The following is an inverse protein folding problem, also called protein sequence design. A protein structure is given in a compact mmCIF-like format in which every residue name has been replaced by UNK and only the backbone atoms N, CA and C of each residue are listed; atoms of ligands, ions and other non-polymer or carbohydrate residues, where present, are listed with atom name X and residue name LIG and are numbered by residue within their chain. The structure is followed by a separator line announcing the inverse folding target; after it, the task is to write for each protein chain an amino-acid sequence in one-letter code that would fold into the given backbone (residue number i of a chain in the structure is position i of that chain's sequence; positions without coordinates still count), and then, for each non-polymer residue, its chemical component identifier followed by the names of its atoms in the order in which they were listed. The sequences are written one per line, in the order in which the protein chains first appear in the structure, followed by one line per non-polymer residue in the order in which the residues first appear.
data_IF_579653976631
#
_entry.id   IF_579653976631
#
_cell.length_a   1.000
_cell.length_b   1.000
_cell.length_c   1.000
_cell.angle_alpha   90.00
_cell.angle_beta   90.00
_cell.angle_gamma   90.00
#
_symmetry.space_group_name_H-M   'P 1'
#
loop_
_entity.id
_entity.type
_entity.pdbx_description
1 polymer ?
#
# COMPACT_ATOMS: atom_id res chain seq x y z
N UNK A 1 -19.44 -12.08 -24.75
CA UNK A 1 -19.37 -10.84 -23.52
C UNK A 1 -18.60 -11.84 -22.35
N UNK A 2 -17.64 -11.15 -21.58
CA UNK A 2 -17.21 -11.42 -20.32
C UNK A 2 -17.84 -11.82 -19.05
N UNK A 3 -17.26 -12.92 -18.38
CA UNK A 3 -18.64 -12.91 -17.45
C UNK A 3 -18.41 -12.12 -16.35
N UNK A 4 -19.63 -12.46 -15.64
CA UNK A 4 -19.73 -11.25 -14.54
C UNK A 4 -18.36 -11.07 -13.48
N UNK A 5 -18.12 -9.79 -13.13
CA UNK A 5 -16.70 -10.18 -12.03
C UNK A 5 -17.59 -9.25 -11.13
N UNK A 6 -17.63 -9.45 -9.58
CA UNK A 6 -17.22 -8.54 -8.35
C UNK A 6 -16.03 -8.02 -7.93
N UNK A 7 -16.27 -6.72 -7.62
CA UNK A 7 -15.04 -5.47 -6.95
C UNK A 7 -14.67 -6.07 -6.01
N UNK A 8 -13.52 -5.88 -5.46
CA UNK A 8 -13.10 -6.17 -3.65
C UNK A 8 -12.40 -4.99 -3.86
N UNK A 9 -12.31 -4.87 -2.43
CA UNK A 9 -11.53 -3.53 -1.99
C UNK A 9 -10.47 -4.07 -2.41
N UNK A 10 -8.79 -3.40 -2.14
CA UNK A 10 -7.65 -3.34 -2.20
C UNK A 10 -7.01 -4.26 -0.94
N UNK A 11 -7.13 -3.99 0.07
CA UNK A 11 -7.31 -4.56 1.57
C UNK A 11 -7.54 -5.82 1.60
N UNK A 12 -8.78 -6.01 1.20
CA UNK A 12 -9.31 -7.60 1.06
C UNK A 12 -8.93 -8.32 0.26
N UNK A 13 -8.16 -7.58 -1.18
CA UNK A 13 -7.44 -8.47 -1.80
C UNK A 13 -6.28 -9.03 -1.45
N UNK A 14 -5.67 -7.97 -1.19
CA UNK A 14 -4.45 -8.41 -0.43
C UNK A 14 -4.08 -9.15 0.64
N UNK A 15 -5.15 -9.23 1.80
CA UNK A 15 -5.20 -9.75 2.83
C UNK A 15 -5.38 -11.36 2.32
N UNK A 16 -6.07 -11.47 1.52
CA UNK A 16 -6.82 -13.08 0.87
C UNK A 16 -5.60 -13.55 0.12
N UNK A 17 -4.62 -12.97 -0.58
CA UNK A 17 -3.57 -13.54 -1.55
C UNK A 17 -2.55 -13.62 -0.46
N UNK A 18 -1.97 -12.87 0.28
CA UNK A 18 -0.90 -13.06 1.52
C UNK A 18 -1.07 -13.78 2.99
N UNK A 19 -2.31 -13.92 3.23
CA UNK A 19 -3.02 -15.06 4.23
C UNK A 19 -3.74 -15.60 4.37
N UNK A 20 -4.55 -15.74 3.93
CA UNK A 20 -5.81 -16.68 3.65
C UNK A 20 -5.79 -17.86 3.86
N UNK A 21 -4.69 -18.11 3.62
CA UNK A 21 -4.33 -19.87 4.15
C UNK A 21 -3.59 -19.89 5.52
N UNK A 22 -3.31 -18.97 5.61
CA UNK A 22 -2.25 -18.63 7.16
C UNK A 22 -3.13 -17.81 8.45
N UNK A 23 -4.10 -17.82 8.34
CA UNK A 23 -5.04 -16.84 9.27
C UNK A 23 -6.15 -17.82 9.22
N UNK A 24 -6.86 -18.20 10.62
CA UNK A 24 -7.75 -18.74 11.28
C UNK A 24 -9.20 -17.75 10.93
N UNK A 25 -10.03 -17.92 10.88
CA UNK A 25 -11.34 -17.48 11.03
C UNK A 25 -11.13 -16.86 12.76
N UNK A 26 -11.38 -15.18 12.56
CA UNK A 26 -11.44 -14.24 13.89
C UNK A 26 -10.25 -13.54 14.32
N UNK A 27 -9.34 -13.96 13.11
CA UNK A 27 -7.94 -13.36 13.27
C UNK A 27 -7.44 -11.85 12.35
N UNK A 28 -7.09 -11.23 12.70
CA UNK A 28 -7.14 -10.00 11.77
C UNK A 28 -5.79 -9.52 11.94
N UNK A 29 -5.28 -9.11 10.20
CA UNK A 29 -4.21 -8.35 9.64
C UNK A 29 -4.49 -7.49 9.57
N UNK A 30 -3.09 -6.55 9.81
CA UNK A 30 -2.99 -5.49 9.36
C UNK A 30 -2.61 -5.10 7.86
N UNK A 31 -2.47 -4.59 6.91
CA UNK A 31 -2.50 -4.33 5.29
C UNK A 31 -1.60 -2.60 5.68
N UNK A 32 -0.88 -3.14 5.14
CA UNK A 32 0.09 -1.56 4.66
C UNK A 32 0.36 -1.71 3.58
N UNK A 33 -0.40 -0.22 2.84
CA UNK A 33 0.02 -0.05 1.71
C UNK A 33 0.32 0.96 1.00
N UNK A 34 1.51 0.78 0.59
CA UNK A 34 2.39 2.41 -0.24
C UNK A 34 2.07 1.98 -1.47
N UNK A 35 1.27 2.95 -2.11
CA UNK A 35 1.26 2.98 -3.46
C UNK A 35 1.93 4.09 -4.01
N UNK A 36 2.08 4.67 -5.63
CA UNK A 36 3.16 5.35 -6.43
C UNK A 36 2.13 6.79 -6.02
N UNK A 37 1.33 7.37 -5.22
CA UNK A 37 0.87 8.36 -4.78
C UNK A 37 0.05 8.40 -3.38
N UNK A 38 -0.23 7.33 -2.89
CA UNK A 38 -1.05 7.51 -1.48
C UNK A 38 -0.94 6.21 -0.78
N UNK A 39 -0.31 6.52 0.60
CA UNK A 39 -0.68 5.32 1.43
C UNK A 39 -2.16 5.21 1.89
N UNK A 40 -2.29 3.70 2.61
CA UNK A 40 -3.31 3.40 2.93
C UNK A 40 -3.34 2.55 3.94
N UNK A 41 -3.92 1.83 5.32
CA UNK A 41 -3.50 1.42 6.59
C UNK A 41 -4.82 0.30 6.62
N UNK A 42 -5.03 -0.41 6.44
CA UNK A 42 -6.48 -0.92 7.07
C UNK A 42 -5.77 -2.42 8.33
N UNK A 43 -6.83 -2.16 9.35
CA UNK A 43 -7.05 -3.70 9.39
C UNK A 43 -8.63 -4.63 9.13
N UNK A 44 -7.87 -5.79 8.56
CA UNK A 44 -8.81 -6.49 8.33
C UNK A 44 -9.00 -7.80 9.01
N UNK A 45 -9.98 -8.37 9.53
CA UNK A 45 -10.48 -9.52 9.68
C UNK A 45 -10.95 -10.67 9.40
N UNK A 46 -10.19 -12.12 9.54
CA UNK A 46 -10.31 -12.98 8.80
C UNK A 46 -12.00 -13.90 9.12
N UNK A 47 -13.01 -13.45 8.47
CA UNK A 47 -14.25 -14.54 8.46
C UNK A 47 -14.00 -15.99 7.80
N UNK A 48 -15.25 -16.54 7.89
CA UNK A 48 -15.20 -17.85 7.71
C UNK A 48 -15.19 -18.07 5.91
N UNK A 49 -15.22 -17.21 4.96
CA UNK A 49 -15.49 -16.92 3.39
C UNK A 49 -14.81 -15.91 2.99
N UNK A 50 -14.20 -15.43 3.76
CA UNK A 50 -12.77 -14.04 3.33
C UNK A 50 -12.47 -13.25 4.22
N UNK A 51 -12.35 -12.28 4.15
CA UNK A 51 -12.17 -10.93 4.92
C UNK A 51 -13.15 -9.58 5.08
N UNK A 52 -13.24 -8.96 5.91
CA UNK A 52 -13.41 -7.81 6.00
C UNK A 52 -12.80 -7.11 6.80
N UNK A 53 -13.37 -5.36 6.45
CA UNK A 53 -12.30 -4.10 6.87
C UNK A 53 -12.72 -3.88 7.96
N UNK A 54 -12.01 -3.69 9.25
CA UNK A 54 -12.38 -3.28 10.29
C UNK A 54 -12.43 -1.76 10.12
N UNK A 55 -11.49 -1.28 9.58
CA UNK A 55 -10.63 -0.21 10.16
C UNK A 55 -10.06 0.23 8.73
N UNK A 56 -10.13 1.68 7.72
CA UNK A 56 -8.95 1.98 7.33
C UNK A 56 -8.70 3.18 7.38
N UNK A 57 -7.65 3.91 7.27
CA UNK A 57 -7.10 5.22 7.27
C UNK A 57 -5.98 5.51 6.38
N UNK A 58 -5.70 6.91 5.83
CA UNK A 58 -4.35 6.88 4.70
C UNK A 58 -4.28 8.49 4.65
N UNK A 59 -3.05 8.85 3.59
CA UNK A 59 -3.06 10.03 3.40
C UNK A 59 -2.87 9.70 1.73
N UNK A 60 -3.52 11.13 0.99
CA UNK A 60 -3.82 11.18 -0.35
C UNK A 60 -2.63 11.56 -0.90
N UNK A 61 -1.52 12.40 -0.11
CA UNK A 61 -0.32 12.64 -0.55
C UNK A 61 0.97 12.61 0.23
N UNK A 62 1.08 11.19 0.35
CA UNK A 62 2.04 10.33 0.70
C UNK A 62 2.04 8.90 -0.06
N UNK A 63 3.28 8.87 -0.92
CA UNK A 63 3.42 7.92 -1.97
C UNK A 63 4.98 7.46 -2.52
N UNK A 64 4.82 6.79 -3.41
CA UNK A 64 6.23 6.64 -4.16
C UNK A 64 6.82 7.84 -4.89
N UNK A 65 6.23 8.72 -5.41
CA UNK A 65 6.01 9.94 -6.54
C UNK A 65 6.88 11.05 -5.03
N UNK A 66 6.37 11.13 -4.06
CA UNK A 66 7.15 11.93 -3.13
C UNK A 66 8.89 11.13 -2.47
N UNK A 67 8.98 9.86 -2.97
CA UNK A 67 9.95 9.08 -2.36
C UNK A 67 10.88 9.50 -3.34
N UNK A 68 10.52 9.64 -4.93
CA UNK A 68 11.20 9.74 -6.21
C UNK A 68 11.36 11.29 -6.01
N UNK A 69 10.76 11.87 -5.60
CA UNK A 69 11.31 13.46 -5.43
C UNK A 69 12.35 13.75 -4.69
N UNK A 70 12.30 13.66 -3.66
CA UNK A 70 13.37 13.59 -2.17
C UNK A 70 14.34 12.79 -2.80
N UNK A 71 14.41 11.79 -3.73
CA UNK A 71 15.90 11.01 -3.84
C UNK A 71 16.33 11.98 -5.10
N UNK A 72 15.32 12.26 -5.74
CA UNK A 72 16.04 13.79 -7.23
C UNK A 72 16.49 14.92 -6.76
N UNK A 73 15.83 15.56 -5.07
CA UNK A 73 16.25 16.79 -4.70
C UNK A 73 17.86 16.12 -3.71
N UNK A 74 17.47 14.97 -3.63
CA UNK A 74 19.24 14.53 -2.94
C UNK A 74 20.38 14.37 -3.28
N UNK A 75 20.38 13.81 -4.90
CA UNK A 75 20.91 13.49 -6.32
C UNK A 75 21.57 15.07 -6.47
N UNK A 76 20.19 16.16 -6.69
CA UNK A 76 20.53 17.26 -6.97
C UNK A 76 21.65 18.23 -6.08
N UNK A 77 21.12 18.27 -4.46
CA UNK A 77 22.21 18.31 -3.62
C UNK A 77 23.91 17.42 -3.79
N UNK A 78 23.68 16.30 -3.96
CA UNK A 78 25.17 15.70 -3.91
C UNK A 78 25.82 16.03 -5.49
N UNK A 79 25.29 16.42 -6.32
CA UNK A 79 26.11 16.75 -7.85
C UNK A 79 26.38 18.20 -7.55
N UNK A 80 25.44 19.01 -7.41
CA UNK A 80 25.90 20.30 -6.70
C UNK A 80 26.91 20.63 -6.13
N UNK A 81 27.15 19.87 -5.18
CA UNK A 81 28.40 20.04 -4.37
C UNK A 81 29.45 19.17 -5.02
N UNK A 82 29.52 18.27 -6.34
CA UNK A 82 30.37 17.77 -6.92
C UNK A 82 31.38 18.49 -8.31
N UNK A 83 30.71 19.82 -8.33
CA UNK A 83 30.91 20.62 -9.40
C UNK A 83 31.85 21.70 -8.75
N UNK A 84 33.47 21.46 -8.69
CA UNK A 84 34.15 22.45 -8.25
C UNK A 84 34.08 23.62 -9.24
N UNK A 85 33.41 24.41 -10.03
CA UNK A 85 33.74 25.34 -10.91
C UNK A 85 32.45 26.70 -10.60
N UNK A 86 31.84 26.55 -9.31
CA UNK A 86 31.47 27.91 -8.55
C UNK A 86 31.99 28.30 -7.56
#
# INVERSE_FOLDING_TARGET
MLPAVDLVPEPVAAAQHFAGQRLAPGRCAAVYDLGAGTFDASVVRRGDTGFETLASDGRTDCGGLDIDAALVARLGETVGLADPAS
#
